data_IF_900148078518
#
_entry.id   IF_900148078518
#
_cell.length_a   1.000
_cell.length_b   1.000
_cell.length_c   1.000
_cell.angle_alpha   90.00
_cell.angle_beta   90.00
_cell.angle_gamma   90.00
#
_symmetry.space_group_name_H-M   'P 1'
#
loop_
_entity.id
_entity.type
_entity.pdbx_description
1 polymer ?
#
# COMPACT_ATOMS: atom_id res chain seq x y z
N UNK A 1 -0.58 -4.39 5.93
CA UNK A 1 -0.60 -3.24 5.03
C UNK A 1 -1.92 -2.52 5.21
N UNK A 2 -2.27 -1.70 4.24
CA UNK A 2 -3.55 -1.03 4.20
C UNK A 2 -4.70 -2.05 4.22
N UNK A 3 -5.87 -1.59 4.65
CA UNK A 3 -7.04 -2.46 4.80
C UNK A 3 -7.43 -3.10 3.49
N UNK A 4 -7.61 -2.31 2.47
CA UNK A 4 -7.96 -2.83 1.19
C UNK A 4 -6.66 -3.00 0.42
N UNK A 5 -6.23 -4.22 0.34
CA UNK A 5 -4.93 -4.56 -0.23
C UNK A 5 -4.88 -4.22 -1.70
N UNK A 6 -5.96 -4.55 -2.37
CA UNK A 6 -6.14 -4.31 -3.80
C UNK A 6 -6.15 -2.81 -4.15
N UNK A 7 -6.38 -1.98 -3.17
CA UNK A 7 -6.36 -0.53 -3.35
C UNK A 7 -4.92 -0.11 -3.63
N UNK A 8 -4.03 -0.77 -2.97
CA UNK A 8 -2.64 -0.52 -3.16
C UNK A 8 -2.14 -1.27 -4.38
N UNK A 9 -2.56 -2.51 -4.49
CA UNK A 9 -2.14 -3.34 -5.59
C UNK A 9 -1.38 -4.55 -5.08
N UNK A 10 -0.23 -4.81 -5.67
CA UNK A 10 0.58 -5.94 -5.27
C UNK A 10 1.83 -5.50 -4.54
N UNK A 11 1.84 -5.71 -3.22
CA UNK A 11 2.94 -5.36 -2.31
C UNK A 11 3.38 -3.91 -2.40
N UNK A 12 2.83 -3.11 -1.54
CA UNK A 12 3.16 -1.70 -1.45
C UNK A 12 3.41 -1.36 -0.01
N UNK A 13 4.03 -0.26 0.20
CA UNK A 13 4.30 0.24 1.51
C UNK A 13 3.25 1.28 1.81
N UNK A 14 2.62 1.19 2.94
CA UNK A 14 1.60 2.15 3.26
C UNK A 14 2.12 3.20 4.18
N UNK A 15 1.93 4.39 3.78
CA UNK A 15 2.28 5.52 4.55
C UNK A 15 1.09 6.45 4.65
N UNK A 16 0.43 6.34 5.78
CA UNK A 16 -0.72 7.16 6.14
C UNK A 16 -1.87 7.02 5.16
N UNK A 17 -2.03 5.84 4.64
CA UNK A 17 -3.13 5.54 3.76
C UNK A 17 -2.72 5.58 2.32
N UNK A 18 -1.53 6.07 2.09
CA UNK A 18 -1.01 6.16 0.75
C UNK A 18 -0.12 4.97 0.50
N UNK A 19 -0.45 4.23 -0.50
CA UNK A 19 0.30 3.07 -0.86
C UNK A 19 1.42 3.50 -1.81
N UNK A 20 2.63 3.47 -1.34
CA UNK A 20 3.76 3.84 -2.13
C UNK A 20 4.59 2.60 -2.43
N UNK A 21 5.32 2.59 -3.53
CA UNK A 21 6.21 1.48 -3.83
C UNK A 21 7.40 1.51 -2.90
N UNK A 22 7.71 0.39 -2.28
CA UNK A 22 8.77 0.35 -1.35
C UNK A 22 10.09 0.32 -2.06
N UNK A 23 11.08 0.87 -1.45
CA UNK A 23 12.41 0.89 -1.97
C UNK A 23 13.16 -0.25 -1.30
#
# INVERSE_FOLDING_TARGET
>A
ACKEYWECGAFLFCIEGICVPMIX
#
